data_IF_309728683955
#
_entry.id   IF_309728683955
#
_cell.length_a   1.000
_cell.length_b   1.000
_cell.length_c   1.000
_cell.angle_alpha   90.00
_cell.angle_beta   90.00
_cell.angle_gamma   90.00
#
_symmetry.space_group_name_H-M   'P 1'
#
loop_
_entity.id
_entity.type
_entity.pdbx_description
1 polymer ?
#
# COMPACT_ATOMS: atom_id res chain seq x y z
N UNK A 1 -12.08 12.08 -23.97
CA UNK A 1 -12.36 11.31 -23.14
C UNK A 1 -11.61 11.40 -21.92
N UNK A 2 -10.71 12.97 -21.30
CA UNK A 2 -8.72 12.79 -21.09
C UNK A 2 -9.26 13.89 -20.16
N UNK A 3 -10.13 14.90 -19.94
CA UNK A 3 -10.14 15.87 -18.74
C UNK A 3 -10.07 15.35 -17.55
N UNK A 4 -10.75 13.81 -17.22
CA UNK A 4 -10.85 13.68 -15.83
C UNK A 4 -9.70 12.82 -15.65
N UNK A 5 -8.75 12.24 -16.58
CA UNK A 5 -7.41 11.72 -15.82
C UNK A 5 -6.66 12.24 -15.83
N UNK A 6 -6.33 13.37 -16.46
CA UNK A 6 -5.25 14.69 -16.33
C UNK A 6 -5.55 15.68 -15.14
N UNK A 7 -6.95 15.71 -15.25
CA UNK A 7 -7.77 16.16 -13.36
C UNK A 7 -7.19 16.02 -12.47
N UNK A 8 -7.40 14.42 -12.25
CA UNK A 8 -6.88 13.56 -11.43
C UNK A 8 -5.78 13.13 -11.20
N UNK A 9 -4.64 13.42 -12.62
CA UNK A 9 -3.35 12.97 -11.43
C UNK A 9 -2.96 14.69 -11.23
N UNK A 10 -3.42 16.04 -11.77
CA UNK A 10 -2.82 17.13 -11.50
C UNK A 10 -3.22 17.26 -9.83
N UNK A 11 -4.47 16.73 -9.63
CA UNK A 11 -5.49 16.48 -8.34
C UNK A 11 -4.31 15.95 -7.15
N UNK A 12 -3.89 14.57 -7.53
CA UNK A 12 -3.03 13.85 -6.92
C UNK A 12 -1.60 14.38 -6.48
N UNK A 13 -0.78 15.34 -7.62
CA UNK A 13 -0.10 16.15 -7.01
C UNK A 13 -0.01 17.40 -6.34
N UNK A 14 -1.28 17.59 -6.07
CA UNK A 14 -1.31 19.13 -5.80
C UNK A 14 -1.17 18.90 -4.07
N UNK A 15 -1.06 19.99 -3.43
CA UNK A 15 -0.62 20.41 -1.92
C UNK A 15 -1.60 19.58 -1.06
N UNK A 16 -3.10 20.04 -1.55
CA UNK A 16 -4.18 19.28 -0.76
C UNK A 16 -4.13 17.70 -1.07
N UNK A 17 -3.72 17.20 -1.50
CA UNK A 17 -3.63 15.61 -1.73
C UNK A 17 -2.80 15.45 -0.49
N UNK A 18 -1.75 15.92 0.35
CA UNK A 18 -1.20 15.33 1.36
C UNK A 18 -1.46 15.52 2.33
N UNK A 19 -2.84 16.26 2.56
CA UNK A 19 -3.85 16.56 3.93
C UNK A 19 -5.02 15.47 4.12
N UNK A 20 -5.76 14.90 2.49
CA UNK A 20 -6.54 13.98 2.41
C UNK A 20 -6.49 13.02 2.92
N UNK A 21 -6.84 12.18 4.05
CA UNK A 21 -6.73 10.89 4.19
C UNK A 21 -7.03 9.75 3.25
N UNK A 22 -6.14 8.65 3.34
CA UNK A 22 -6.22 7.58 2.39
C UNK A 22 -8.35 7.07 2.19
N UNK A 23 -8.70 7.23 3.29
CA UNK A 23 -9.84 6.48 4.21
C UNK A 23 -10.67 7.79 4.99
N UNK A 24 -11.81 7.71 4.69
CA UNK A 24 -12.65 8.95 5.34
C UNK A 24 -13.84 7.92 6.76
N UNK A 25 -13.39 6.72 5.96
CA UNK A 25 -14.70 5.77 7.11
C UNK A 25 -14.27 5.32 8.37
N UNK A 26 -14.78 5.18 9.03
CA UNK A 26 -14.46 4.54 10.41
C UNK A 26 -13.83 2.80 10.28
N UNK A 27 -13.21 2.30 11.04
CA UNK A 27 -12.47 0.99 11.29
C UNK A 27 -13.54 0.01 10.61
N UNK A 28 -14.36 0.24 11.95
CA UNK A 28 -15.95 -0.67 11.85
C UNK A 28 -16.87 -0.92 11.00
N UNK A 29 -16.63 0.50 10.11
CA UNK A 29 -17.51 0.74 8.51
C UNK A 29 -16.62 -0.30 7.89
N UNK A 30 -15.49 -0.47 8.25
CA UNK A 30 -14.91 -0.93 6.79
C UNK A 30 -15.32 -2.36 6.02
N UNK A 31 -15.58 -2.04 4.79
CA UNK A 31 -16.33 -3.34 4.22
C UNK A 31 -15.19 -2.91 2.77
N UNK A 32 -14.71 -4.25 2.90
CA UNK A 32 -13.96 -4.80 1.47
C UNK A 32 -14.76 -5.29 -0.02
N UNK A 33 -14.87 -4.90 -0.67
CA UNK A 33 -15.58 -5.12 -1.93
C UNK A 33 -14.64 -5.23 -3.38
N UNK A 34 -15.03 -6.29 -4.16
CA UNK A 34 -13.99 -6.09 -5.49
C UNK A 34 -14.68 -5.26 -6.32
N UNK A 35 -13.69 -4.04 -7.07
CA UNK A 35 -14.16 -3.46 -7.60
C UNK A 35 -14.65 -3.86 -8.90
N UNK A 36 -16.08 -2.94 -9.70
CA UNK A 36 -16.57 -3.79 -10.99
C UNK A 36 -15.70 -4.01 -11.95
N UNK A 37 -14.96 -3.13 -12.47
CA UNK A 37 -14.07 -3.49 -13.14
C UNK A 37 -12.54 -4.23 -12.54
N UNK A 38 -13.03 -5.53 -12.01
CA UNK A 38 -12.02 -6.49 -11.62
C UNK A 38 -12.29 -7.32 -12.59
N UNK A 39 -11.35 -7.68 -13.34
CA UNK A 39 -10.98 -8.92 -13.95
C UNK A 39 -10.55 -10.26 -13.52
N UNK A 40 -10.66 -10.76 -13.08
CA UNK A 40 -10.34 -12.06 -12.40
C UNK A 40 -9.48 -12.45 -13.19
N UNK A 41 -9.18 -13.11 -14.56
CA UNK A 41 -8.32 -13.56 -15.47
C UNK A 41 -6.94 -12.71 -15.76
N UNK A 42 -7.16 -11.28 -15.60
CA UNK A 42 -6.21 -10.52 -15.95
C UNK A 42 -5.18 -10.10 -14.70
N UNK A 43 -5.98 -10.44 -13.52
CA UNK A 43 -5.30 -10.27 -12.09
C UNK A 43 -4.72 -11.59 -12.06
N UNK A 44 -5.36 -12.71 -12.07
CA UNK A 44 -4.41 -14.27 -12.50
C UNK A 44 -3.40 -14.61 -13.35
N UNK A 45 -3.25 -13.58 -14.33
CA UNK A 45 -2.04 -13.41 -15.21
C UNK A 45 -1.06 -12.76 -14.90
N UNK A 46 -1.26 -11.81 -14.35
CA UNK A 46 0.39 -10.97 -13.05
C UNK A 46 0.46 -11.92 -11.56
N UNK A 47 -0.57 -12.62 -11.60
CA UNK A 47 -0.09 -13.82 -10.65
C UNK A 47 0.88 -14.68 -10.93
N UNK A 48 0.63 -15.27 -12.15
CA UNK A 48 1.67 -16.31 -12.81
C UNK A 48 2.87 -15.56 -13.29
N UNK A 49 2.61 -14.31 -13.90
CA UNK A 49 3.80 -13.61 -13.75
C UNK A 49 5.02 -13.56 -12.94
N UNK A 50 4.27 -13.15 -11.70
CA UNK A 50 4.72 -13.42 -10.12
C UNK A 50 5.91 -15.00 -10.07
N UNK A 51 4.80 -15.56 -10.06
CA UNK A 51 5.30 -16.89 -9.85
C UNK A 51 6.36 -17.49 -10.50
N UNK A 52 6.71 -16.75 -11.88
CA UNK A 52 7.51 -16.67 -12.84
C UNK A 52 8.97 -16.09 -12.33
N UNK A 53 8.81 -15.03 -11.88
CA UNK A 53 9.76 -14.12 -11.56
C UNK A 53 9.91 -13.67 -10.35
N UNK A 54 9.38 -14.16 -9.33
CA UNK A 54 9.18 -13.48 -7.51
C UNK A 54 10.58 -13.53 -7.02
N UNK A 55 11.75 -14.24 -7.63
CA UNK A 55 13.21 -13.92 -6.75
C UNK A 55 13.25 -12.44 -7.55
N UNK A 56 13.48 -11.88 -8.52
CA UNK A 56 13.59 -10.64 -9.18
C UNK A 56 12.69 -9.65 -9.08
N UNK A 57 11.56 -10.05 -8.62
CA UNK A 57 10.55 -9.10 -8.05
C UNK A 57 11.00 -9.09 -6.25
N UNK A 58 10.91 -9.82 -5.79
CA UNK A 58 11.37 -9.54 -4.42
C UNK A 58 12.71 -8.82 -4.34
N UNK A 59 13.87 -8.89 -5.22
CA UNK A 59 14.90 -8.00 -5.03
C UNK A 59 14.47 -6.60 -5.36
N UNK A 60 14.01 -6.47 -6.49
CA UNK A 60 13.13 -5.06 -6.57
C UNK A 60 12.14 -4.15 -5.75
N UNK A 61 11.49 -4.88 -4.84
CA UNK A 61 10.56 -4.84 -3.61
C UNK A 61 11.68 -4.01 -2.80
N UNK A 62 12.69 -4.94 -2.37
CA UNK A 62 14.04 -3.93 -1.09
C UNK A 62 14.16 -2.84 -1.83
N UNK A 63 14.99 -2.34 -3.25
CA UNK A 63 15.04 -1.53 -3.81
C UNK A 63 13.77 -0.17 -3.88
N UNK A 64 13.02 -0.74 -3.64
CA UNK A 64 11.23 0.09 -3.59
C UNK A 64 11.17 0.75 -2.71
N UNK A 65 11.37 -0.15 -1.18
CA UNK A 65 11.43 0.02 -0.26
C UNK A 65 12.33 1.11 0.35
N UNK A 66 13.58 1.15 0.21
CA UNK A 66 14.63 2.23 0.34
C UNK A 66 14.04 3.59 -0.87
N UNK A 67 13.32 3.54 -1.95
CA UNK A 67 12.91 4.55 -2.35
C UNK A 67 12.00 5.14 -1.41
N UNK A 68 11.04 4.11 -1.06
CA UNK A 68 9.54 4.52 -0.52
C UNK A 68 10.46 5.44 0.86
N UNK A 69 11.01 5.50 1.85
CA UNK A 69 11.59 5.58 2.66
C UNK A 69 12.54 7.40 2.38
N UNK A 70 12.50 7.96 1.09
CA UNK A 70 12.57 9.28 0.87
C UNK A 70 11.65 10.05 0.76
N UNK A 71 10.86 9.71 0.66
CA UNK A 71 9.26 10.39 0.69
C UNK A 71 9.15 10.69 2.26
N UNK A 72 9.13 11.90 2.41
CA UNK A 72 8.66 12.48 3.83
C UNK A 72 7.67 12.53 4.89
N UNK A 73 6.47 12.21 3.97
CA UNK A 73 4.80 12.36 4.79
C UNK A 73 5.15 10.29 5.17
N UNK A 74 5.16 9.90 4.72
CA UNK A 74 5.23 7.99 4.66
C UNK A 74 6.52 8.30 6.32
N UNK A 75 7.85 8.63 5.70
CA UNK A 75 8.50 8.09 6.68
C UNK A 75 7.91 8.80 8.17
N UNK A 76 7.95 9.93 7.83
CA UNK A 76 7.02 10.84 9.34
C UNK A 76 5.87 9.53 10.26
N UNK A 77 5.30 9.42 9.50
CA UNK A 77 3.93 8.36 9.43
C UNK A 77 4.65 7.12 10.60
N UNK A 78 5.58 6.07 10.03
CA UNK A 78 6.34 4.91 9.83
C UNK A 78 7.52 4.76 11.62
N UNK A 79 7.83 6.39 11.58
CA UNK A 79 8.45 6.94 12.78
C UNK A 79 8.18 6.82 13.96
N UNK A 80 6.77 8.12 13.40
CA UNK A 80 5.60 7.99 14.95
C UNK A 80 5.11 6.63 15.24
N UNK A 81 4.77 5.02 14.70
CA UNK A 81 4.35 4.46 15.28
C UNK A 81 5.40 3.38 16.09
N UNK A 82 6.96 4.13 16.12
CA UNK A 82 8.14 3.20 16.99
C UNK A 82 7.97 1.79 16.71
N UNK A 83 7.32 1.26 15.46
CA UNK A 83 7.60 -0.46 15.41
C UNK A 83 8.97 -0.66 14.36
N UNK A 84 9.55 0.58 14.33
CA UNK A 84 10.77 -0.09 13.64
C UNK A 84 11.64 1.19 14.22
N UNK A 85 11.71 0.96 15.79
CA UNK A 85 12.99 1.51 16.66
C UNK A 85 13.88 0.99 17.28
N UNK A 86 14.06 -0.58 16.48
CA UNK A 86 15.62 -1.03 16.74
C UNK A 86 15.47 -2.15 15.27
N UNK A 87 16.72 -2.61 15.48
CA UNK A 87 16.72 -3.18 13.51
C UNK A 87 15.59 -4.74 13.84
N UNK A 88 15.68 -5.30 14.62
CA UNK A 88 14.92 -6.36 15.29
C UNK A 88 13.25 -6.07 14.69
N UNK A 89 12.69 -5.17 15.28
CA UNK A 89 11.57 -5.16 15.14
C UNK A 89 11.13 -4.02 13.48
N UNK A 90 11.96 -3.60 13.54
CA UNK A 90 11.87 -3.18 11.75
C UNK A 90 12.29 -4.34 10.69
N UNK A 91 13.48 -5.47 11.30
CA UNK A 91 13.07 -6.44 10.18
C UNK A 91 11.55 -6.97 10.21
N UNK A 92 10.86 -7.34 11.89
CA UNK A 92 9.75 -7.75 11.81
C UNK A 92 8.62 -7.28 11.03
N UNK A 93 8.23 -5.60 10.58
CA UNK A 93 7.73 -5.29 9.74
C UNK A 93 7.82 -5.45 8.75
N UNK A 94 9.26 -5.21 7.94
CA UNK A 94 9.11 -5.57 6.45
C UNK A 94 9.00 -6.95 6.09
N UNK A 95 9.96 -7.64 6.69
CA UNK A 95 9.07 -8.78 6.42
C UNK A 95 7.99 -9.20 6.47
N UNK A 96 7.00 -8.75 7.45
CA UNK A 96 5.43 -8.78 7.58
C UNK A 96 5.18 -8.05 6.03
N UNK A 97 5.65 -7.42 5.84
CA UNK A 97 4.97 -6.36 4.16
C UNK A 97 5.35 -7.27 3.08
N UNK A 98 6.57 -8.24 3.12
CA UNK A 98 7.07 -8.97 2.04
C UNK A 98 6.01 -9.88 2.16
N UNK A 99 5.44 -10.58 3.79
CA UNK A 99 4.61 -11.99 3.57
C UNK A 99 3.09 -11.16 3.27
N UNK A 100 2.99 -9.82 3.49
CA UNK A 100 1.27 -9.63 2.66
C UNK A 100 1.77 -9.53 1.39
N UNK A 101 2.52 -9.03 0.52
CA UNK A 101 2.76 -8.66 -0.74
C UNK A 101 2.85 -10.23 -1.53
N UNK A 102 3.08 -11.51 -1.19
CA UNK A 102 3.35 -12.57 -1.44
C UNK A 102 2.25 -13.42 -1.26
N UNK A 103 0.67 -13.13 0.01
CA UNK A 103 -0.18 -13.93 0.10
C UNK A 103 -1.17 -13.10 -1.09
N UNK A 104 -0.72 -11.98 -1.95
CA UNK A 104 -1.52 -11.31 -2.58
C UNK A 104 -1.26 -12.12 -3.47
N UNK A 105 -0.04 -12.47 -4.05
CA UNK A 105 0.30 -12.70 -5.14
C UNK A 105 0.10 -13.93 -5.37
N UNK A 106 0.31 -15.32 -4.52
CA UNK A 106 -0.37 -16.45 -3.90
C UNK A 106 -1.51 -16.81 -4.08
N UNK A 107 -2.03 -16.09 -3.35
CA UNK A 107 -3.51 -16.65 -3.33
C UNK A 107 -4.47 -15.92 -4.31
N UNK A 108 -5.24 -16.87 -4.37
CA UNK A 108 -6.76 -15.97 -5.59
C UNK A 108 -7.08 -14.70 -4.47
N UNK A 109 -7.80 -13.82 -4.63
CA UNK A 109 -7.98 -12.70 -4.56
C UNK A 109 -9.57 -12.97 -4.42
N UNK A 110 -10.49 -13.50 -3.19
CA UNK A 110 -11.98 -13.85 -3.22
C UNK A 110 -12.00 -13.55 -1.95
N UNK A 111 -13.26 -13.67 -1.48
CA UNK A 111 -13.65 -13.36 -0.20
C UNK A 111 -13.39 -14.41 0.72
N UNK A 112 -12.88 -14.44 1.77
CA UNK A 112 -12.59 -15.51 2.81
C UNK A 112 -11.13 -15.89 2.07
N UNK A 113 -10.28 -15.66 1.44
CA UNK A 113 -9.28 -16.07 0.94
C UNK A 113 -7.89 -15.53 1.93
N UNK A 114 -6.53 -16.13 1.96
CA UNK A 114 -6.00 -15.32 2.42
C UNK A 114 -5.53 -13.82 1.92
N UNK A 115 -5.43 -13.78 0.60
CA UNK A 115 -5.15 -12.62 -0.01
C UNK A 115 -5.91 -11.86 0.95
N UNK A 116 -7.20 -11.99 0.47
CA UNK A 116 -8.14 -11.19 1.11
C UNK A 116 -8.42 -10.79 2.63
N UNK A 117 -7.71 -11.66 3.38
CA UNK A 117 -7.59 -11.37 4.84
C UNK A 117 -6.25 -10.52 5.05
N UNK A 118 -5.40 -10.99 4.53
CA UNK A 118 -4.56 -10.23 3.98
C UNK A 118 -4.85 -8.91 3.60
N UNK A 119 -5.07 -8.17 3.02
CA UNK A 119 -5.27 -6.98 2.35
C UNK A 119 -6.18 -6.47 3.31
N UNK A 120 -7.28 -7.15 3.45
CA UNK A 120 -8.26 -6.62 4.89
C UNK A 120 -6.85 -6.03 6.06
N UNK A 121 -6.40 -6.51 6.50
CA UNK A 121 -5.81 -6.59 7.58
C UNK A 121 -4.73 -5.01 7.43
N UNK A 122 -4.02 -4.97 6.07
CA UNK A 122 -3.17 -4.08 5.87
C UNK A 122 -4.00 -2.85 5.40
N UNK A 123 -4.89 -2.76 5.25
CA UNK A 123 -5.92 -1.55 5.08
C UNK A 123 -6.51 -1.20 6.12
N UNK A 124 -7.03 -2.16 7.13
CA UNK A 124 -6.88 -1.84 8.74
C UNK A 124 -5.86 -0.95 9.51
N UNK A 125 -4.53 -1.64 9.02
CA UNK A 125 -3.80 -0.92 9.42
C UNK A 125 -3.41 0.82 8.97
N UNK A 126 -3.06 0.57 7.77
CA UNK A 126 -2.84 1.73 6.93
C UNK A 126 -4.22 3.04 7.67
N UNK A 127 -5.09 2.33 7.87
CA UNK A 127 -6.35 3.48 8.34
C UNK A 127 -6.42 3.90 9.66
N UNK A 128 -5.94 2.92 10.97
CA UNK A 128 -5.17 3.16 12.17
C UNK A 128 -3.78 4.04 12.32
N UNK A 129 -2.99 3.39 11.35
CA UNK A 129 -2.14 4.37 11.28
C UNK A 129 -2.34 5.79 10.73
N UNK A 130 -3.22 6.42 9.49
CA UNK A 130 -3.43 7.46 8.84
C UNK A 130 -4.44 8.31 10.56
N UNK A 131 -5.20 7.61 10.52
CA UNK A 131 -5.90 8.43 11.95
C UNK A 131 -4.92 8.57 13.09
N UNK A 132 -3.97 7.87 13.68
CA UNK A 132 -3.14 8.10 14.84
C UNK A 132 -2.23 9.22 14.45
N UNK A 133 -1.57 9.21 12.86
CA UNK A 133 -0.67 10.30 12.70
C UNK A 133 -1.16 11.75 12.51
N UNK A 134 -2.83 11.92 12.32
CA UNK A 134 -3.25 13.20 12.38
C UNK A 134 -3.60 13.59 13.86
N UNK A 135 -3.66 12.66 14.79
CA UNK A 135 -4.04 12.70 16.54
C UNK A 135 -2.83 13.54 16.88
N UNK A 136 -1.92 13.11 16.02
CA UNK A 136 -0.42 13.77 16.67
C UNK A 136 0.09 14.72 15.90
N UNK A 137 -1.00 15.64 15.11
CA UNK A 137 -0.63 16.36 13.99
C UNK A 137 0.89 16.32 13.35
N UNK A 138 1.05 14.90 13.07
CA UNK A 138 2.06 14.83 12.28
C UNK A 138 2.17 14.68 10.35
N UNK A 139 0.94 14.60 10.28
CA UNK A 139 0.15 14.21 9.11
C UNK A 139 -1.19 13.27 8.49
N UNK A 140 -1.11 12.72 8.39
CA UNK A 140 -1.87 11.65 7.80
C UNK A 140 -1.16 10.61 6.49
N UNK A 141 -1.73 9.39 6.37
CA UNK A 141 -1.70 8.50 5.17
C UNK A 141 -2.21 8.61 4.17
N UNK A 142 -2.14 9.51 2.95
CA UNK A 142 -2.54 9.98 1.71
C UNK A 142 -3.25 9.17 0.97
N UNK A 143 -4.30 9.25 0.49
CA UNK A 143 -3.97 8.68 -1.41
C UNK A 143 -3.05 8.49 -1.78
N UNK A 144 -1.84 9.51 -2.20
CA UNK A 144 -1.03 9.61 -2.82
C UNK A 144 0.41 8.82 -1.91
N UNK A 145 0.28 8.63 -0.81
CA UNK A 145 1.09 8.17 -0.30
C UNK A 145 1.32 6.36 -0.52
N UNK A 146 -0.02 6.20 -0.53
CA UNK A 146 -0.60 4.20 -1.20
C UNK A 146 -0.12 4.42 -2.11
N UNK A 147 -0.24 5.23 -3.16
CA UNK A 147 -0.15 5.34 -4.79
C UNK A 147 1.42 5.32 -4.81
N UNK A 148 2.40 6.04 -4.17
CA UNK A 148 3.70 6.14 -4.56
C UNK A 148 4.62 4.74 -4.15
N UNK A 149 3.80 4.76 -2.86
CA UNK A 149 4.21 3.01 -2.17
C UNK A 149 3.86 1.87 -3.02
N UNK A 150 2.96 1.99 -3.71
CA UNK A 150 2.72 1.10 -4.45
C UNK A 150 3.76 0.76 -5.80
N UNK A 151 3.70 1.92 -6.63
CA UNK A 151 4.56 2.25 -7.70
C UNK A 151 5.72 1.94 -7.27
N UNK A 152 6.10 2.03 -6.25
CA UNK A 152 8.16 1.93 -6.35
C UNK A 152 7.89 0.44 -5.56
N UNK A 153 7.09 -0.13 -4.65
CA UNK A 153 6.97 -1.90 -4.62
C UNK A 153 6.45 -2.74 -5.93
N UNK A 154 5.98 -2.28 -6.37
CA UNK A 154 5.49 -2.83 -7.62
C UNK A 154 6.12 -2.68 -8.33
N UNK A 155 6.35 -1.44 -9.20
CA UNK A 155 6.20 -1.02 -10.34
C UNK A 155 7.67 -0.44 -11.03
N UNK A 156 8.55 -0.45 -9.80
CA UNK A 156 10.04 0.06 -9.99
C UNK A 156 11.07 -0.66 -11.14
N UNK A 157 10.94 -1.53 -11.65
CA UNK A 157 11.01 -2.43 -12.57
C UNK A 157 10.98 -2.31 -14.09
N UNK A 158 9.45 -1.98 -14.37
CA UNK A 158 8.55 -2.32 -15.11
C UNK A 158 8.80 -1.41 -16.47
#
# INVERSE_FOLDING_TARGET
MDSNVEEFINGLFSEEAYEQPSYDQKVDDLEMKLPEWFDEKKYNQGRRFYADFSFMLSASMVAGLVAVFSIKTILDVLVSTRHSNSVYTAYRIYFSTYIHINLWMESELKPGSESWKSLYTVRKRHLVAGRTAKLKEIGTISQRDISLALFFLLDFLS
#
